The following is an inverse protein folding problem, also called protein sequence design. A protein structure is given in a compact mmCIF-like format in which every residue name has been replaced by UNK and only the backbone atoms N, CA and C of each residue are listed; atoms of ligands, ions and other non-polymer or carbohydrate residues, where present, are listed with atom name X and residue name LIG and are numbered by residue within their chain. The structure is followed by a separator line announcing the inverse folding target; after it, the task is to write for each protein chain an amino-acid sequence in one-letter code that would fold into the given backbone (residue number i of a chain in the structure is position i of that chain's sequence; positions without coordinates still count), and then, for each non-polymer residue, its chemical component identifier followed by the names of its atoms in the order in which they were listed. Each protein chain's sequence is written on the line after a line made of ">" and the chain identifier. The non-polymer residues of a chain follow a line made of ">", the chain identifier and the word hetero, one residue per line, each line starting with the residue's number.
data_IF_615936522442
#
_entry.id   IF_615936522442
#
_cell.length_a   1.000
_cell.length_b   1.000
_cell.length_c   1.000
_cell.angle_alpha   90.00
_cell.angle_beta   90.00
_cell.angle_gamma   90.00
#
_symmetry.space_group_name_H-M   'P 1'
#
loop_
_entity.id
_entity.type
_entity.pdbx_description
1 polymer ?
#
# COMPACT_ATOMS: atom_id res chain seq x y z
N UNK A 1 30.92 -29.40 14.09
CA UNK A 1 29.80 -30.50 13.73
C UNK A 1 28.93 -31.10 12.65
N UNK A 2 28.86 -29.83 11.99
CA UNK A 2 28.03 -30.47 10.93
C UNK A 2 29.50 -30.77 9.63
N UNK A 3 30.77 -30.19 9.18
CA UNK A 3 31.89 -31.07 8.75
C UNK A 3 31.97 -31.95 9.07
N UNK A 4 32.65 -32.30 9.99
CA UNK A 4 32.74 -33.57 10.67
C UNK A 4 31.57 -34.87 10.87
N UNK A 5 30.19 -34.36 10.19
CA UNK A 5 29.55 -35.21 10.47
C UNK A 5 29.67 -36.21 8.82
N UNK A 6 29.28 -34.79 7.67
CA UNK A 6 29.70 -35.30 6.14
C UNK A 6 31.24 -35.94 6.33
N UNK A 7 32.38 -35.36 6.66
CA UNK A 7 33.57 -36.55 6.93
C UNK A 7 33.32 -37.46 7.28
N UNK A 8 32.37 -38.16 8.56
CA UNK A 8 32.18 -39.81 8.87
C UNK A 8 31.20 -40.32 7.73
N UNK A 9 30.43 -39.50 7.40
CA UNK A 9 29.27 -39.93 6.46
C UNK A 9 30.01 -39.91 4.86
N UNK A 10 31.12 -39.92 4.69
CA UNK A 10 31.77 -40.27 3.82
C UNK A 10 32.00 -38.81 2.58
N UNK A 11 32.24 -38.01 2.98
CA UNK A 11 32.10 -36.58 1.99
C UNK A 11 30.86 -36.34 1.44
N UNK A 12 30.07 -36.77 1.43
CA UNK A 12 28.72 -36.57 0.84
C UNK A 12 27.54 -36.79 1.63
N UNK A 13 26.40 -36.64 1.74
CA UNK A 13 25.49 -36.83 2.89
C UNK A 13 24.27 -35.81 2.81
N UNK A 14 23.12 -36.62 2.86
CA UNK A 14 21.95 -35.93 2.89
C UNK A 14 21.82 -35.03 4.32
N UNK A 15 21.00 -33.94 4.03
CA UNK A 15 20.78 -33.02 5.06
C UNK A 15 19.90 -33.68 6.10
N UNK A 16 19.50 -35.07 5.83
CA UNK A 16 18.51 -35.27 7.16
C UNK A 16 19.84 -36.21 8.27
N UNK A 17 20.51 -36.80 7.10
CA UNK A 17 21.52 -38.19 7.65
C UNK A 17 22.69 -37.00 8.74
N UNK A 18 23.08 -36.30 7.87
CA UNK A 18 23.77 -35.20 8.88
C UNK A 18 23.64 -34.51 9.94
N UNK A 19 21.89 -34.28 10.02
CA UNK A 19 21.11 -33.54 11.59
C UNK A 19 20.89 -34.88 12.34
N UNK A 20 20.85 -36.04 11.57
CA UNK A 20 20.63 -37.21 12.64
C UNK A 20 21.62 -37.40 13.25
N UNK A 21 23.15 -37.43 13.05
CA UNK A 21 24.68 -37.60 12.72
C UNK A 21 24.75 -36.87 13.69
N UNK A 22 24.57 -35.61 13.92
CA UNK A 22 25.01 -34.32 14.87
C UNK A 22 23.90 -34.36 15.84
N UNK A 23 22.63 -34.85 15.82
CA UNK A 23 21.86 -34.51 17.22
C UNK A 23 22.06 -36.07 18.09
N UNK A 24 22.67 -36.80 17.28
CA UNK A 24 23.21 -38.08 18.03
C UNK A 24 24.36 -38.11 18.73
N UNK A 25 25.10 -37.66 18.25
CA UNK A 25 26.87 -37.25 18.48
C UNK A 25 26.57 -35.97 19.94
N UNK A 26 26.33 -34.63 19.47
CA UNK A 26 25.90 -33.86 20.42
C UNK A 26 24.43 -33.46 20.69
N UNK A 27 24.38 -34.31 21.80
CA UNK A 27 22.80 -34.17 22.26
C UNK A 27 22.63 -32.75 23.02
N UNK A 28 21.38 -32.38 23.01
CA UNK A 28 21.02 -30.98 23.04
C UNK A 28 21.65 -29.88 21.68
N UNK A 29 21.71 -30.27 21.01
CA UNK A 29 22.26 -29.75 19.57
C UNK A 29 20.75 -28.95 18.80
N UNK A 30 20.28 -27.87 18.88
CA UNK A 30 19.19 -27.32 17.99
C UNK A 30 19.39 -27.67 16.64
N UNK A 31 18.04 -28.50 15.72
CA UNK A 31 18.41 -28.59 14.59
C UNK A 31 18.31 -27.76 13.63
N UNK A 32 17.78 -26.20 13.53
CA UNK A 32 17.62 -25.15 13.42
C UNK A 32 19.03 -24.70 13.03
N UNK A 33 19.97 -24.66 14.43
CA UNK A 33 21.58 -24.37 14.37
C UNK A 33 21.98 -25.17 13.49
N UNK A 34 22.11 -26.63 13.27
CA UNK A 34 22.63 -27.66 12.33
C UNK A 34 22.29 -27.16 10.93
N UNK A 35 20.82 -26.58 10.64
CA UNK A 35 20.33 -26.04 9.22
C UNK A 35 21.09 -24.78 8.68
N UNK A 36 21.33 -23.51 10.35
CA UNK A 36 22.14 -22.54 10.17
C UNK A 36 24.03 -22.94 9.75
N UNK A 37 24.13 -23.84 10.41
CA UNK A 37 25.74 -24.13 9.58
C UNK A 37 25.97 -24.67 8.28
N UNK A 38 24.75 -25.81 8.04
CA UNK A 38 25.11 -25.79 6.65
C UNK A 38 24.95 -24.90 5.47
N UNK A 39 23.75 -23.82 5.86
CA UNK A 39 23.45 -22.97 4.71
C UNK A 39 25.04 -21.75 4.69
N UNK A 40 25.40 -21.47 5.88
CA UNK A 40 26.40 -20.68 6.09
C UNK A 40 27.68 -21.36 5.86
N UNK A 41 27.90 -22.16 5.51
CA UNK A 41 28.96 -23.30 4.90
C UNK A 41 29.19 -23.13 3.84
N UNK A 42 27.91 -23.91 2.86
CA UNK A 42 28.07 -24.18 1.58
C UNK A 42 27.83 -22.82 0.74
N UNK A 43 28.98 -22.92 -0.51
CA UNK A 43 29.40 -21.97 -1.05
C UNK A 43 28.48 -21.42 -2.23
N UNK A 44 27.68 -22.12 -2.87
CA UNK A 44 27.20 -22.23 -3.87
C UNK A 44 25.32 -22.00 -3.37
N UNK A 45 25.68 -22.08 -1.99
CA UNK A 45 23.90 -21.54 -1.48
C UNK A 45 23.29 -20.07 -1.59
N UNK A 46 22.68 -19.59 -2.14
CA UNK A 46 22.13 -17.94 -2.18
C UNK A 46 22.31 -17.41 -0.58
N UNK A 47 21.32 -18.18 -0.13
CA UNK A 47 20.79 -17.60 1.40
C UNK A 47 22.12 -17.74 2.35
N UNK A 48 23.13 -18.02 1.80
CA UNK A 48 24.30 -18.08 2.66
C UNK A 48 25.05 -16.46 3.18
N UNK A 49 23.92 -15.45 2.52
CA UNK A 49 24.52 -13.74 2.70
C UNK A 49 23.82 -13.69 3.82
N UNK A 50 22.63 -14.28 4.34
CA UNK A 50 21.95 -13.49 5.37
C UNK A 50 22.49 -14.01 6.99
N UNK A 51 23.91 -14.87 6.63
CA UNK A 51 24.33 -15.36 8.36
C UNK A 51 25.72 -14.63 8.26
N UNK A 52 25.50 -13.52 9.09
CA UNK A 52 26.25 -12.51 8.56
C UNK A 52 28.04 -12.43 9.28
N UNK A 53 28.32 -13.62 9.36
CA UNK A 53 30.15 -14.11 9.55
C UNK A 53 30.52 -13.74 7.84
N UNK A 54 31.32 -12.80 7.78
CA UNK A 54 32.49 -12.87 6.85
C UNK A 54 31.73 -12.62 5.42
N UNK A 55 30.51 -11.91 5.22
CA UNK A 55 29.80 -11.37 4.18
C UNK A 55 30.63 -10.32 3.62
N UNK A 56 31.11 -10.17 2.59
CA UNK A 56 31.71 -8.92 1.79
C UNK A 56 32.55 -9.62 0.19
N UNK A 57 32.07 -8.88 -0.41
CA UNK A 57 32.87 -9.19 -1.83
C UNK A 57 34.38 -10.09 -1.99
N UNK A 58 34.35 -11.32 -1.83
CA UNK A 58 35.52 -12.16 -2.00
C UNK A 58 35.20 -13.68 -2.62
N UNK A 59 36.40 -14.44 -2.92
CA UNK A 59 36.35 -15.16 -3.46
C UNK A 59 36.22 -16.34 -2.22
N UNK A 60 35.75 -17.72 -2.61
CA UNK A 60 35.32 -18.53 -1.54
C UNK A 60 35.96 -19.32 -1.13
N UNK A 61 37.27 -19.18 -0.45
CA UNK A 61 38.63 -20.00 -0.61
C UNK A 61 39.16 -19.91 0.97
N UNK A 62 38.09 -19.15 2.05
CA UNK A 62 38.29 -19.49 3.21
C UNK A 62 37.93 -20.69 4.10
N UNK A 63 38.57 -21.74 4.24
CA UNK A 63 38.54 -23.14 5.32
C UNK A 63 37.70 -22.78 6.37
N UNK A 64 37.09 -21.37 6.94
CA UNK A 64 37.00 -21.78 8.04
C UNK A 64 34.89 -21.26 7.54
N UNK A 65 34.92 -20.60 6.66
CA UNK A 65 33.44 -20.54 6.14
C UNK A 65 33.03 -20.72 4.97
N UNK A 66 33.67 -21.93 4.05
CA UNK A 66 33.61 -21.76 2.65
C UNK A 66 33.75 -23.58 2.73
N UNK A 67 33.12 -23.96 2.86
CA UNK A 67 33.02 -25.71 3.72
C UNK A 67 32.34 -26.86 2.76
N UNK A 68 31.25 -26.33 2.35
CA UNK A 68 30.20 -27.50 1.82
C UNK A 68 29.85 -26.70 0.38
N UNK A 69 29.81 -27.74 -0.15
CA UNK A 69 28.92 -27.60 -1.68
C UNK A 69 27.93 -28.27 -1.99
N UNK A 70 26.66 -27.88 -2.80
CA UNK A 70 25.33 -27.99 -2.66
C UNK A 70 25.09 -29.15 -4.33
N UNK A 71 25.40 -30.00 -4.34
CA UNK A 71 25.31 -30.76 -5.92
C UNK A 71 23.83 -30.69 -6.47
N UNK A 72 22.68 -31.19 -5.30
CA UNK A 72 21.56 -31.37 -5.58
C UNK A 72 20.40 -30.81 -4.32
N UNK A 73 18.95 -30.69 -4.45
CA UNK A 73 18.73 -30.45 -3.13
C UNK A 73 18.63 -31.67 -2.35
N UNK A 74 18.53 -30.99 -0.68
CA UNK A 74 18.97 -31.75 0.10
C UNK A 74 19.76 -32.69 0.42
N UNK A 75 21.32 -32.25 -0.58
CA UNK A 75 22.41 -32.95 -0.25
C UNK A 75 23.19 -32.00 -0.05
N UNK A 76 24.66 -32.73 0.33
CA UNK A 76 25.46 -31.52 0.60
C UNK A 76 27.01 -32.65 1.12
N UNK A 77 27.98 -32.08 0.60
CA UNK A 77 29.52 -32.25 0.69
C UNK A 77 30.27 -31.28 0.69
N UNK A 78 32.30 -32.01 0.81
CA UNK A 78 32.93 -31.25 1.71
C UNK A 78 32.84 -30.34 0.38
N UNK A 79 33.18 -29.21 0.04
CA UNK A 79 33.83 -28.19 -0.97
C UNK A 79 35.22 -28.57 -1.39
N UNK A 80 35.27 -28.53 -2.06
CA UNK A 80 37.45 -28.55 -3.42
C UNK A 80 36.84 -27.65 -4.53
N UNK A 81 37.01 -26.66 -4.15
CA UNK A 81 37.72 -25.55 -5.87
C UNK A 81 37.83 -26.13 -7.15
N UNK A 82 38.84 -27.11 -6.48
CA UNK A 82 39.51 -28.08 -8.02
C UNK A 82 38.28 -29.07 -8.97
N UNK A 83 37.42 -29.33 -7.68
CA UNK A 83 36.21 -29.94 -8.01
C UNK A 83 34.93 -29.54 -8.96
N UNK A 84 35.04 -28.56 -7.85
CA UNK A 84 33.03 -27.90 -8.09
C UNK A 84 33.62 -26.73 -8.71
N UNK A 85 34.71 -25.94 -8.75
CA UNK A 85 35.18 -24.97 -9.58
C UNK A 85 34.83 -23.67 -8.44
N UNK A 86 35.46 -22.64 -8.70
CA UNK A 86 35.88 -21.37 -7.46
C UNK A 86 34.38 -20.69 -7.60
N UNK A 87 33.75 -20.69 -6.64
CA UNK A 87 32.75 -19.53 -6.08
C UNK A 87 33.50 -17.95 -5.63
N UNK A 88 32.43 -17.39 -5.93
CA UNK A 88 32.55 -15.95 -5.55
C UNK A 88 31.47 -15.65 -4.29
N UNK A 89 31.57 -14.43 -3.52
CA UNK A 89 30.94 -13.68 -2.85
C UNK A 89 31.04 -12.61 -3.48
N UNK A 90 30.01 -11.74 -4.21
CA UNK A 90 29.97 -10.42 -5.05
C UNK A 90 28.79 -9.63 -4.41
N UNK A 91 28.96 -7.79 -4.55
CA UNK A 91 27.54 -7.25 -4.40
C UNK A 91 27.04 -7.05 -5.89
N UNK A 92 26.02 -6.77 -5.82
CA UNK A 92 25.09 -6.79 -6.81
C UNK A 92 25.19 -5.46 -7.02
N UNK A 93 24.22 -4.75 -8.27
CA UNK A 93 24.33 -3.38 -8.62
C UNK A 93 23.53 -2.66 -7.49
N UNK A 94 22.47 -3.50 -6.90
CA UNK A 94 21.65 -2.97 -6.30
C UNK A 94 22.29 -2.49 -5.00
N UNK A 95 23.54 -3.34 -4.11
CA UNK A 95 24.34 -3.11 -2.91
C UNK A 95 24.14 -4.35 -2.26
N UNK A 96 23.72 -5.43 -2.93
CA UNK A 96 23.16 -6.83 -2.01
C UNK A 96 24.82 -7.43 -2.12
N UNK A 97 24.88 -8.87 -1.35
CA UNK A 97 25.53 -9.92 -1.61
C UNK A 97 24.61 -10.97 -2.39
N UNK A 98 25.52 -11.50 -2.99
CA UNK A 98 24.97 -12.82 -3.82
C UNK A 98 25.99 -13.55 -4.35
N UNK A 99 26.22 -14.88 -4.52
CA UNK A 99 27.18 -16.48 -4.69
C UNK A 99 26.66 -16.68 -6.02
N UNK A 100 28.01 -16.33 -7.19
CA UNK A 100 28.21 -17.14 -8.39
C UNK A 100 29.58 -17.99 -7.98
N UNK A 101 29.59 -18.61 -9.51
CA UNK A 101 30.64 -19.36 -9.72
C UNK A 101 31.99 -18.16 -10.20
N UNK A 102 33.16 -18.25 -10.34
CA UNK A 102 34.37 -17.34 -10.83
C UNK A 102 34.30 -17.30 -12.50
N UNK A 103 33.42 -16.27 -13.09
CA UNK A 103 34.08 -16.44 -14.44
C UNK A 103 32.68 -16.60 -15.10
N UNK A 104 31.41 -16.80 -14.43
CA UNK A 104 30.17 -16.82 -15.23
C UNK A 104 29.64 -15.32 -15.59
N UNK A 105 29.75 -14.46 -16.79
CA UNK A 105 29.04 -13.52 -16.65
C UNK A 105 27.28 -13.19 -16.21
N UNK A 106 27.17 -12.21 -15.76
CA UNK A 106 26.05 -11.78 -15.24
C UNK A 106 24.56 -12.34 -15.88
N UNK A 107 24.25 -13.15 -15.61
CA UNK A 107 22.89 -13.55 -15.93
C UNK A 107 22.15 -13.80 -15.02
N UNK A 108 21.01 -13.25 -14.95
CA UNK A 108 19.88 -12.79 -13.90
C UNK A 108 19.09 -14.68 -13.59
N UNK A 109 19.30 -14.89 -12.32
CA UNK A 109 19.32 -16.57 -11.76
C UNK A 109 17.67 -16.53 -11.64
N UNK A 110 17.22 -17.52 -12.30
CA UNK A 110 15.96 -17.47 -11.64
C UNK A 110 16.09 -17.67 -10.07
N UNK A 111 16.94 -18.08 -9.16
CA UNK A 111 17.06 -18.71 -8.21
C UNK A 111 17.17 -17.25 -7.19
N UNK A 112 17.29 -16.05 -7.64
CA UNK A 112 17.32 -14.79 -6.80
C UNK A 112 15.44 -14.73 -6.64
N UNK A 113 14.61 -15.19 -7.16
CA UNK A 113 13.72 -14.92 -6.46
C UNK A 113 13.13 -16.05 -5.12
N UNK A 114 13.72 -17.11 -4.77
CA UNK A 114 13.34 -17.72 -4.00
C UNK A 114 13.84 -17.48 -2.77
N UNK A 115 14.79 -16.56 -2.42
CA UNK A 115 15.65 -15.40 -1.48
C UNK A 115 14.21 -14.00 -1.00
N UNK A 116 13.75 -13.61 -2.10
CA UNK A 116 12.76 -12.74 -2.51
C UNK A 116 11.66 -13.07 -2.28
N UNK A 117 11.10 -14.30 -2.26
CA UNK A 117 9.81 -14.54 -2.07
C UNK A 117 9.67 -15.50 -0.52
N UNK A 118 10.61 -15.69 0.28
CA UNK A 118 10.76 -16.10 1.41
C UNK A 118 10.89 -15.11 2.17
N UNK A 119 11.40 -13.55 2.21
CA UNK A 119 10.85 -12.91 3.13
C UNK A 119 9.85 -12.05 2.33
N UNK A 120 9.22 -12.38 1.49
CA UNK A 120 8.14 -11.87 1.21
C UNK A 120 7.14 -12.86 1.89
N UNK A 121 6.96 -14.05 1.92
CA UNK A 121 6.41 -14.92 2.73
C UNK A 121 5.75 -15.11 3.87
N UNK A 122 7.09 -14.90 4.89
CA UNK A 122 7.21 -14.27 5.99
C UNK A 122 6.60 -12.69 5.68
N UNK A 123 7.10 -11.89 5.89
CA UNK A 123 6.13 -10.42 5.56
C UNK A 123 4.51 -10.63 5.30
N UNK A 124 4.17 -11.08 4.48
CA UNK A 124 2.84 -11.23 4.03
C UNK A 124 1.88 -12.00 5.01
N UNK A 125 2.55 -13.15 5.63
CA UNK A 125 2.34 -13.99 7.12
C UNK A 125 1.72 -13.05 8.43
N UNK A 126 2.98 -12.26 8.17
CA UNK A 126 2.95 -11.29 9.47
C UNK A 126 2.06 -10.35 9.30
N UNK A 127 1.97 -9.47 8.27
CA UNK A 127 0.70 -8.57 8.25
C UNK A 127 -0.99 -9.32 7.73
N UNK A 128 -1.04 -10.72 7.43
CA UNK A 128 -2.12 -11.63 7.40
C UNK A 128 -2.73 -11.87 9.05
N UNK A 129 -1.72 -12.45 9.32
CA UNK A 129 -1.65 -12.40 10.59
C UNK A 129 -2.77 -11.38 11.81
N UNK A 130 -2.02 -10.69 11.41
CA UNK A 130 -2.54 -8.94 12.12
C UNK A 130 -3.74 -8.44 11.62
N UNK A 131 -4.15 -8.84 10.25
CA UNK A 131 -5.45 -8.41 9.46
C UNK A 131 -6.00 -9.07 8.82
N UNK A 132 -6.39 -10.42 10.21
CA UNK A 132 -6.93 -12.00 9.84
C UNK A 132 -8.58 -10.97 9.25
N UNK A 133 -9.46 -10.11 9.09
CA UNK A 133 -10.49 -9.89 8.69
C UNK A 133 -10.88 -9.25 7.23
N UNK A 134 -9.36 -9.07 6.52
CA UNK A 134 -9.14 -9.47 5.24
C UNK A 134 -8.91 -10.63 4.65
N UNK A 135 -8.84 -11.65 5.35
CA UNK A 135 -9.11 -12.87 4.72
C UNK A 135 -10.43 -13.41 4.78
N UNK A 136 -11.09 -12.84 5.91
CA UNK A 136 -12.52 -13.52 6.13
C UNK A 136 -13.22 -12.54 7.84
N UNK A 137 -14.22 -12.08 7.71
CA UNK A 137 -14.09 -11.31 8.88
C UNK A 137 -14.67 -12.08 10.17
N UNK A 138 -13.77 -11.65 11.40
CA UNK A 138 -14.31 -12.09 12.21
C UNK A 138 -13.22 -13.16 12.71
N UNK A 139 -12.29 -13.76 12.31
CA UNK A 139 -11.39 -14.24 12.07
C UNK A 139 -10.52 -14.45 13.36
N UNK A 140 -10.14 -15.01 14.23
CA UNK A 140 -9.12 -14.37 15.43
C UNK A 140 -8.20 -15.91 15.59
N UNK A 141 -6.58 -15.40 15.67
CA UNK A 141 -5.70 -16.36 15.97
C UNK A 141 -5.88 -17.35 16.95
N UNK A 142 -5.68 -18.41 16.85
CA UNK A 142 -5.63 -19.37 17.79
C UNK A 142 -4.94 -19.00 18.93
N UNK A 143 -5.11 -19.32 20.15
CA UNK A 143 -4.04 -19.07 21.14
C UNK A 143 -4.30 -21.02 21.82
N UNK A 144 -3.22 -21.84 22.07
CA UNK A 144 -3.07 -22.98 22.59
C UNK A 144 -3.10 -22.67 24.06
N UNK A 145 -3.62 -23.55 25.01
CA UNK A 145 -3.47 -23.80 26.30
C UNK A 145 -2.32 -23.37 26.78
N UNK A 146 -1.06 -23.85 26.08
CA UNK A 146 0.67 -23.42 26.22
C UNK A 146 1.01 -22.42 25.86
N UNK A 147 0.25 -21.13 25.67
CA UNK A 147 0.74 -19.99 25.17
C UNK A 147 1.03 -19.90 23.47
N UNK A 148 1.35 -21.19 22.85
CA UNK A 148 1.36 -21.02 21.51
C UNK A 148 0.44 -20.54 20.77
N UNK A 149 0.93 -19.12 19.46
CA UNK A 149 -0.14 -18.35 18.91
C UNK A 149 -0.43 -18.85 17.47
N UNK A 150 -1.22 -18.55 17.16
CA UNK A 150 -1.64 -19.79 15.99
C UNK A 150 -0.53 -18.90 14.59
N UNK A 151 0.33 -18.20 14.82
CA UNK A 151 1.39 -17.95 13.58
C UNK A 151 2.24 -19.01 13.49
N UNK A 152 3.00 -19.25 12.44
CA UNK A 152 3.98 -20.09 12.49
C UNK A 152 3.73 -21.53 13.22
N UNK A 153 2.40 -21.88 13.35
CA UNK A 153 1.97 -22.84 14.40
C UNK A 153 2.48 -24.31 14.12
N UNK A 154 4.00 -24.55 14.64
CA UNK A 154 4.51 -26.27 14.69
C UNK A 154 3.72 -27.37 15.19
N UNK A 155 3.28 -28.28 14.39
CA UNK A 155 2.90 -29.65 14.54
C UNK A 155 3.82 -30.81 14.62
N UNK A 156 2.94 -32.04 14.43
CA UNK A 156 3.68 -33.03 14.32
C UNK A 156 4.14 -33.22 12.81
N UNK A 157 3.08 -32.99 11.91
CA UNK A 157 3.10 -32.93 10.40
C UNK A 157 3.51 -31.89 9.53
N UNK A 158 4.22 -30.94 10.40
CA UNK A 158 4.52 -29.34 9.87
C UNK A 158 3.97 -28.29 10.82
N UNK A 159 4.51 -26.99 10.08
CA UNK A 159 4.53 -25.83 10.38
C UNK A 159 3.35 -25.51 9.70
N UNK A 160 2.26 -24.61 10.39
CA UNK A 160 1.49 -24.18 9.37
C UNK A 160 1.00 -22.70 9.26
N UNK A 161 1.13 -22.34 8.18
CA UNK A 161 1.65 -20.71 8.48
C UNK A 161 0.56 -19.56 9.40
N UNK A 162 -0.35 -19.89 9.16
CA UNK A 162 -1.83 -19.02 10.07
C UNK A 162 -2.47 -20.15 10.60
N UNK A 163 -2.85 -20.34 11.89
CA UNK A 163 -3.56 -21.32 12.61
C UNK A 163 -4.74 -19.63 13.29
N UNK A 164 -6.33 -19.85 12.66
CA UNK A 164 -7.08 -19.20 13.34
C UNK A 164 -8.58 -19.84 13.68
N UNK A 165 -9.61 -19.32 14.27
CA UNK A 165 -10.82 -19.80 14.66
C UNK A 165 -11.70 -18.91 14.44
N UNK A 166 -12.93 -18.82 13.50
CA UNK A 166 -13.88 -17.77 13.48
C UNK A 166 -15.03 -17.53 14.58
N UNK A 167 -15.97 -16.61 14.86
CA UNK A 167 -16.50 -16.62 15.70
C UNK A 167 -17.89 -17.57 16.14
N UNK A 168 -17.73 -18.57 15.62
CA UNK A 168 -18.10 -19.87 15.96
C UNK A 168 -17.77 -20.73 16.60
N UNK A 169 -16.02 -20.67 16.59
CA UNK A 169 -15.37 -21.38 17.03
C UNK A 169 -14.60 -23.05 16.08
N UNK A 170 -14.84 -22.49 14.70
CA UNK A 170 -14.48 -23.77 13.64
C UNK A 170 -12.98 -23.13 13.52
N UNK A 171 -12.13 -24.18 13.47
CA UNK A 171 -10.83 -23.98 12.96
C UNK A 171 -10.34 -23.50 11.13
N UNK A 172 -10.26 -22.87 11.06
CA UNK A 172 -9.01 -22.06 10.36
C UNK A 172 -7.33 -22.48 9.71
N UNK A 173 -7.22 -23.13 8.94
CA UNK A 173 -5.59 -23.39 8.41
C UNK A 173 -5.43 -22.84 7.39
N UNK A 174 -4.48 -21.53 6.79
CA UNK A 174 -3.65 -20.65 6.15
C UNK A 174 -2.80 -21.09 5.78
N UNK A 175 -2.67 -21.04 4.50
CA UNK A 175 -1.56 -21.65 4.18
C UNK A 175 -0.63 -20.84 3.03
N UNK A 176 -0.02 -19.98 3.16
CA UNK A 176 0.95 -18.89 1.88
C UNK A 176 1.70 -19.57 0.94
N UNK A 177 1.30 -18.26 -0.10
CA UNK A 177 2.59 -18.69 -1.36
C UNK A 177 3.22 -17.75 -1.98
N UNK A 178 3.93 -17.44 -2.06
CA UNK A 178 4.80 -16.14 -2.18
C UNK A 178 5.25 -16.46 -3.96
N UNK A 179 5.69 -17.29 -4.31
CA UNK A 179 6.30 -17.69 -5.86
C UNK A 179 5.28 -18.53 -6.31
N UNK A 180 5.64 -19.04 -7.94
CA UNK A 180 5.34 -20.29 -8.48
C UNK A 180 5.64 -21.45 -8.15
N UNK A 181 5.35 -22.00 -7.05
CA UNK A 181 6.43 -23.17 -6.49
C UNK A 181 5.32 -24.51 -6.81
N UNK A 182 5.41 -25.65 -7.12
CA UNK A 182 5.00 -26.79 -7.15
C UNK A 182 3.77 -26.93 -6.27
N UNK A 183 3.06 -27.30 -6.41
CA UNK A 183 1.47 -28.84 -6.74
C UNK A 183 1.54 -28.68 -5.07
N UNK A 184 2.18 -28.52 -3.72
CA UNK A 184 2.86 -29.15 -2.68
C UNK A 184 1.90 -28.51 -1.68
N UNK A 185 1.23 -27.75 -1.94
CA UNK A 185 0.30 -27.24 -0.88
C UNK A 185 -1.17 -27.53 -0.83
N UNK A 186 -1.45 -27.79 -1.72
CA UNK A 186 -3.23 -28.95 -1.82
C UNK A 186 -2.51 -30.00 -0.60
N UNK A 187 -1.18 -30.51 -0.97
CA UNK A 187 -0.99 -31.86 0.10
C UNK A 187 -1.05 -31.53 1.57
N UNK A 188 -0.09 -30.08 1.35
CA UNK A 188 0.12 -29.22 3.00
C UNK A 188 -1.63 -29.30 3.36
N UNK A 189 -2.14 -28.47 3.00
CA UNK A 189 -3.34 -27.88 3.83
C UNK A 189 -4.69 -28.94 4.70
N UNK A 190 -4.46 -30.22 3.21
CA UNK A 190 -4.93 -31.05 3.59
C UNK A 190 -4.51 -32.01 4.81
N UNK A 191 -2.49 -31.98 5.05
CA UNK A 191 -2.23 -32.34 5.98
C UNK A 191 -2.31 -31.73 7.37
N UNK A 192 -2.52 -30.39 6.83
CA UNK A 192 -2.56 -29.65 8.53
C UNK A 192 -3.86 -29.38 8.80
N UNK A 193 -4.85 -29.36 7.52
CA UNK A 193 -6.19 -29.67 8.43
C UNK A 193 -6.63 -30.55 8.87
N UNK A 194 -6.19 -31.86 8.17
CA UNK A 194 -6.38 -33.46 9.51
C UNK A 194 -6.02 -33.45 10.48
N UNK A 195 -4.80 -32.66 10.59
CA UNK A 195 -3.94 -33.32 12.19
C UNK A 195 -4.77 -32.19 12.92
N UNK A 196 -5.54 -31.01 12.57
CA UNK A 196 -5.79 -30.05 13.56
C UNK A 196 -7.22 -30.34 13.56
N UNK A 197 -8.17 -31.52 12.97
CA UNK A 197 -9.26 -32.05 13.05
C UNK A 197 -9.35 -33.49 14.00
N UNK A 198 -7.86 -33.56 14.11
CA UNK A 198 -7.79 -34.86 14.85
C UNK A 198 -7.36 -34.57 16.44
N UNK A 199 -6.76 -33.21 16.23
CA UNK A 199 -5.77 -32.90 17.56
C UNK A 199 -6.08 -31.77 18.91
N UNK A 200 -6.87 -30.93 17.92
CA UNK A 200 -7.03 -29.87 18.43
C UNK A 200 -8.98 -29.51 18.27
N UNK A 201 -9.65 -29.67 17.28
CA UNK A 201 -10.55 -29.36 17.30
C UNK A 201 -11.53 -30.15 18.17
N UNK A 202 -11.67 -30.88 18.79
CA UNK A 202 -12.58 -31.43 19.74
C UNK A 202 -13.99 -31.55 19.16
N UNK A 203 -14.27 -31.82 17.97
CA UNK A 203 -15.76 -31.94 17.06
C UNK A 203 -16.05 -30.76 16.73
N UNK A 204 -15.06 -29.50 16.75
CA UNK A 204 -15.58 -28.21 15.97
C UNK A 204 -15.16 -28.57 14.57
N UNK A 205 -15.49 -27.90 13.40
CA UNK A 205 -15.14 -28.04 11.89
C UNK A 205 -13.95 -27.21 11.70
N UNK A 206 -13.09 -28.00 10.76
CA UNK A 206 -11.40 -27.18 10.03
C UNK A 206 -11.83 -27.29 8.88
N UNK A 207 -11.81 -25.91 8.32
CA UNK A 207 -11.15 -25.32 7.05
C UNK A 207 -9.89 -25.26 7.31
N UNK A 208 -9.69 -25.04 5.49
CA UNK A 208 -8.60 -24.74 4.52
C UNK A 208 -8.54 -23.67 3.87
N UNK A 209 -7.33 -22.30 3.95
CA UNK A 209 -7.61 -21.53 3.13
C UNK A 209 -6.10 -21.48 2.49
N UNK A 210 -6.52 -21.50 1.14
CA UNK A 210 -4.79 -21.23 0.60
C UNK A 210 -4.90 -19.78 -0.09
N UNK A 211 -3.12 -19.23 0.07
CA UNK A 211 -3.14 -17.73 -0.22
C UNK A 211 -2.07 -17.64 -1.14
N UNK A 212 -2.38 -17.31 -2.16
CA UNK A 212 -1.30 -17.03 -3.56
C UNK A 212 -1.22 -15.94 -4.08
N UNK A 213 -0.10 -15.76 -4.52
CA UNK A 213 -0.16 -14.66 -6.00
C UNK A 213 -0.74 -14.74 -6.64
N UNK A 214 -0.88 -16.33 -7.40
CA UNK A 214 -1.42 -17.04 -8.39
C UNK A 214 -1.82 -17.88 -8.37
N UNK A 215 -3.49 -18.42 -8.10
CA UNK A 215 -3.51 -19.98 -7.98
C UNK A 215 -4.32 -20.67 -9.42
N UNK A 216 -3.10 -21.59 -9.48
CA UNK A 216 -2.92 -22.69 -10.76
C UNK A 216 -3.95 -23.05 -10.99
N UNK A 217 -4.33 -23.49 -12.19
CA UNK A 217 -5.31 -24.67 -12.58
C UNK A 217 -5.07 -26.11 -11.45
N UNK A 218 -3.92 -26.62 -11.55
CA UNK A 218 -3.72 -27.63 -10.69
C UNK A 218 -3.62 -27.56 -9.64
N UNK A 219 -3.67 -26.17 -8.96
CA UNK A 219 -4.34 -26.21 -7.40
C UNK A 219 -5.92 -26.11 -6.99
N UNK A 220 -6.25 -25.72 -8.20
CA UNK A 220 -7.72 -25.37 -7.72
C UNK A 220 -8.72 -27.48 -8.82
N UNK A 221 -7.60 -27.57 -9.73
CA UNK A 221 -8.04 -29.27 -9.34
C UNK A 221 -7.63 -30.45 -8.32
N UNK A 222 -6.87 -29.51 -7.36
CA UNK A 222 -6.23 -30.67 -6.52
C UNK A 222 -7.44 -30.37 -5.72
N UNK A 223 -7.79 -29.63 -5.28
CA UNK A 223 -8.98 -29.01 -3.88
C UNK A 223 -10.70 -28.98 -4.54
N UNK A 224 -10.91 -29.42 -5.79
CA UNK A 224 -11.91 -28.96 -6.25
C UNK A 224 -13.40 -30.00 -5.43
N UNK A 225 -13.12 -31.12 -5.18
CA UNK A 225 -13.64 -31.89 -4.48
C UNK A 225 -13.98 -31.87 -2.86
N UNK A 226 -12.72 -30.80 -2.51
CA UNK A 226 -12.85 -30.65 -1.42
C UNK A 226 -14.06 -29.30 -0.29
N UNK A 227 -15.08 -29.30 -0.34
CA UNK A 227 -15.59 -27.87 0.00
C UNK A 227 -15.04 -27.78 1.14
N UNK A 228 -14.54 -28.18 1.94
CA UNK A 228 -13.92 -27.38 3.06
C UNK A 228 -12.43 -26.77 2.49
N UNK A 229 -11.87 -26.36 1.81
CA UNK A 229 -10.82 -25.83 1.43
C UNK A 229 -10.82 -24.87 0.08
N UNK A 230 -10.48 -23.93 0.15
CA UNK A 230 -10.96 -22.40 -0.47
C UNK A 230 -9.28 -21.97 -0.83
N UNK A 231 -9.99 -21.17 -2.28
CA UNK A 231 -8.35 -20.50 -2.53
C UNK A 231 -8.24 -19.14 -3.31
N UNK A 232 -7.58 -18.37 -2.83
CA UNK A 232 -7.84 -17.35 -2.41
C UNK A 232 -6.52 -16.40 -3.35
N UNK A 233 -6.66 -15.67 -4.15
CA UNK A 233 -5.39 -14.41 -4.79
C UNK A 233 -4.67 -13.41 -3.85
N UNK A 234 -3.80 -12.71 -4.16
CA UNK A 234 -3.76 -11.84 -3.35
C UNK A 234 -2.70 -10.98 -4.57
N UNK A 235 -3.26 -9.65 -4.65
CA UNK A 235 -2.15 -8.47 -4.86
C UNK A 235 -1.75 -7.60 -4.09
N UNK A 236 -0.71 -7.35 -4.53
CA UNK A 236 0.63 -6.28 -3.65
C UNK A 236 0.34 -5.17 -5.02
N UNK A 237 0.11 -3.91 -4.44
CA UNK A 237 0.09 -2.74 -5.13
C UNK A 237 1.02 -1.70 -4.46
N UNK A 238 2.69 -1.77 -4.75
CA UNK A 238 3.44 -1.06 -4.78
C UNK A 238 3.29 0.69 -4.89
N UNK A 239 3.35 1.95 -4.74
CA UNK A 239 2.76 2.90 -5.37
C UNK A 239 3.75 4.23 -4.80
N UNK A 240 4.95 4.19 -6.13
CA UNK A 240 5.68 5.41 -5.87
C UNK A 240 5.46 6.76 -5.79
N UNK A 241 5.86 8.10 -4.93
CA UNK A 241 5.39 9.25 -5.03
C UNK A 241 6.45 9.60 -5.01
N UNK A 242 6.48 10.57 -6.21
CA UNK A 242 7.60 11.75 -6.31
C UNK A 242 7.11 12.77 -5.52
N UNK A 243 8.09 12.86 -5.15
CA UNK A 243 8.32 14.08 -3.32
C UNK A 243 8.70 15.05 -4.24
N UNK A 244 8.35 16.27 -4.22
CA UNK A 244 8.87 17.47 -3.99
C UNK A 244 9.71 18.00 -3.29
N UNK A 245 10.99 18.47 -3.48
CA UNK A 245 11.70 19.07 -3.12
C UNK A 245 12.53 20.53 -3.21
N UNK A 246 12.70 21.24 -1.96
CA UNK A 246 12.68 22.37 -1.90
C UNK A 246 14.39 23.04 -1.77
N UNK A 247 14.79 23.85 -2.41
CA UNK A 247 15.99 23.82 -2.08
C UNK A 247 15.93 25.58 -1.38
N UNK A 248 16.58 26.00 -0.96
CA UNK A 248 17.14 27.23 -0.52
C UNK A 248 18.58 27.48 -1.55
N UNK A 249 18.18 28.95 -2.13
CA UNK A 249 19.18 29.46 -3.16
C UNK A 249 19.74 30.48 -2.01
N UNK A 250 21.10 29.94 -1.34
CA UNK A 250 22.23 31.23 -1.11
C UNK A 250 23.69 30.80 -1.51
N UNK A 251 24.06 31.56 -0.33
CA UNK A 251 26.18 31.11 -0.91
C UNK A 251 25.93 30.12 -1.52
N UNK A 252 25.17 28.91 -0.46
CA UNK A 252 25.42 27.23 -0.72
C UNK A 252 24.23 26.94 -1.48
N UNK A 253 23.71 25.99 -1.93
CA UNK A 253 22.55 25.24 -2.65
C UNK A 253 22.16 24.21 -1.18
N UNK A 254 20.97 24.86 -0.21
CA UNK A 254 21.09 23.74 0.56
C UNK A 254 19.47 22.96 0.37
N UNK A 255 19.31 22.27 0.61
CA UNK A 255 18.01 20.89 0.82
C UNK A 255 16.98 21.11 2.64
N UNK A 256 16.24 21.86 2.22
CA UNK A 256 14.76 22.12 2.91
C UNK A 256 14.57 20.86 3.22
N UNK A 257 14.74 20.58 5.02
CA UNK A 257 14.15 19.26 5.14
C UNK A 257 12.63 19.37 5.36
N UNK A 258 12.01 18.24 4.98
CA UNK A 258 10.45 17.40 5.52
C UNK A 258 10.13 18.20 7.00
N UNK A 259 9.30 18.97 7.95
CA UNK A 259 8.50 18.87 8.85
C UNK A 259 7.32 18.51 9.02
N UNK A 260 6.67 17.53 9.59
CA UNK A 260 5.71 17.32 9.89
C UNK A 260 5.08 19.31 10.24
N UNK A 261 3.56 19.05 9.87
CA UNK A 261 2.83 20.26 10.34
C UNK A 261 2.57 20.04 11.90
N UNK A 262 2.55 21.18 12.82
CA UNK A 262 2.41 21.41 13.51
C UNK A 262 1.03 20.70 14.47
N UNK A 263 -0.16 21.13 13.15
CA UNK A 263 -1.34 20.57 13.68
C UNK A 263 -2.40 20.65 12.45
N UNK A 264 -3.35 19.96 12.10
CA UNK A 264 -4.70 20.21 11.68
C UNK A 264 -5.26 21.05 11.48
N UNK A 265 -5.14 21.90 12.37
CA UNK A 265 -6.10 23.00 12.93
C UNK A 265 -4.72 24.17 11.93
N UNK A 266 -3.65 24.33 12.09
CA UNK A 266 -2.70 25.20 11.75
C UNK A 266 -3.11 24.84 9.74
N UNK A 267 -3.28 24.01 9.48
CA UNK A 267 -3.38 23.46 8.10
C UNK A 267 -4.85 24.13 7.58
N UNK A 268 -5.78 23.67 8.49
CA UNK A 268 -7.30 23.97 7.86
C UNK A 268 -7.76 25.74 8.09
N UNK A 269 -6.36 26.51 9.15
CA UNK A 269 -6.38 27.72 9.54
C UNK A 269 -5.35 28.35 7.90
N UNK A 270 -5.04 28.04 7.71
CA UNK A 270 -4.02 28.33 6.62
C UNK A 270 -5.01 28.20 5.58
N UNK A 271 -5.73 27.27 5.21
CA UNK A 271 -6.53 26.69 4.15
C UNK A 271 -7.57 28.15 4.09
N UNK A 272 -8.34 28.06 4.91
CA UNK A 272 -9.70 29.14 5.52
C UNK A 272 -9.24 29.96 5.10
N UNK A 273 -7.72 30.67 5.29
CA UNK A 273 -7.38 32.00 5.28
C UNK A 273 -7.31 32.23 3.39
N UNK A 274 -6.98 31.48 2.73
CA UNK A 274 -6.98 31.47 1.23
C UNK A 274 -6.92 30.18 0.39
N UNK A 275 -8.30 29.93 -0.07
CA UNK A 275 -8.97 28.88 -0.65
C UNK A 275 -8.01 28.82 -2.27
N UNK A 276 -7.53 29.59 -2.21
CA UNK A 276 -6.64 29.94 -3.73
C UNK A 276 -5.54 28.57 -3.91
N UNK A 277 -5.00 28.34 -2.35
CA UNK A 277 -4.25 27.06 -2.32
C UNK A 277 -4.65 25.44 -2.78
N UNK A 278 -5.75 25.93 -2.27
CA UNK A 278 -7.03 24.31 -3.51
C UNK A 278 -7.11 24.75 -5.18
N UNK A 279 -7.86 25.93 -5.30
CA UNK A 279 -8.66 26.14 -6.39
C UNK A 279 -8.71 27.56 -6.37
N UNK A 280 -7.92 28.70 -7.42
CA UNK A 280 -8.57 29.96 -7.24
C UNK A 280 -10.23 30.41 -7.42
N UNK A 281 -10.86 29.64 -7.97
CA UNK A 281 -12.32 29.90 -7.92
C UNK A 281 -13.23 29.61 -6.79
N UNK A 282 -13.00 29.51 -5.61
CA UNK A 282 -13.71 28.73 -4.48
C UNK A 282 -13.65 29.99 -3.56
N UNK A 283 -15.04 30.38 -3.05
CA UNK A 283 -15.26 31.20 -2.16
C UNK A 283 -15.60 30.29 -0.45
N UNK A 284 -15.21 31.08 0.61
CA UNK A 284 -15.58 29.99 1.40
C UNK A 284 -17.36 30.68 2.14
N UNK A 285 -17.61 29.20 2.54
CA UNK A 285 -18.85 29.90 3.02
C UNK A 285 -18.92 29.82 4.80
N UNK A 286 -18.05 28.88 5.08
CA UNK A 286 -17.73 28.86 6.08
C UNK A 286 -16.99 27.38 7.00
N UNK A 287 -16.46 27.95 8.23
CA UNK A 287 -15.78 26.78 8.62
C UNK A 287 -16.29 25.84 9.98
N UNK A 288 -16.15 24.60 10.05
CA UNK A 288 -16.80 23.46 11.15
C UNK A 288 -18.17 23.39 11.18
N UNK A 289 -18.80 23.27 10.16
CA UNK A 289 -20.47 23.17 9.60
C UNK A 289 -20.73 21.95 10.22
N UNK A 290 -21.94 22.07 11.35
CA UNK A 290 -22.37 21.08 11.64
C UNK A 290 -23.79 20.28 10.79
N UNK A 291 -23.08 19.01 11.04
CA UNK A 291 -24.14 17.93 10.06
C UNK A 291 -25.03 17.33 10.62
N UNK A 292 -26.52 16.99 10.20
CA UNK A 292 -27.64 16.61 11.15
C UNK A 292 -27.28 14.71 11.73
N UNK A 293 -25.67 14.72 11.54
CA UNK A 293 -25.42 13.46 12.57
C UNK A 293 -24.13 13.58 13.53
N UNK A 294 -24.70 14.96 13.83
CA UNK A 294 -23.64 15.61 15.02
C UNK A 294 -22.04 15.37 14.47
N UNK A 295 -21.62 15.60 13.30
CA UNK A 295 -20.35 16.42 13.02
C UNK A 295 -20.38 17.12 12.37
N UNK A 296 -18.76 17.71 12.31
CA UNK A 296 -18.48 18.76 11.66
C UNK A 296 -17.89 18.32 9.84
N UNK A 297 -18.19 19.04 9.10
CA UNK A 297 -17.32 19.45 7.71
C UNK A 297 -16.64 21.04 7.82
N UNK A 298 -15.47 20.63 7.81
CA UNK A 298 -14.36 21.19 8.85
C UNK A 298 -14.60 22.68 7.58
N UNK A 299 -14.58 22.56 6.05
CA UNK A 299 -14.80 23.69 5.29
C UNK A 299 -15.84 23.13 4.54
N UNK A 300 -16.92 24.40 4.24
CA UNK A 300 -17.29 24.37 2.98
C UNK A 300 -17.32 25.70 2.29
N UNK A 301 -17.65 25.36 0.88
CA UNK A 301 -16.96 26.33 -0.24
C UNK A 301 -17.91 27.05 -1.00
N UNK A 302 -18.43 27.35 -1.91
CA UNK A 302 -18.96 27.77 -3.43
C UNK A 302 -17.69 28.05 -4.30
N UNK A 303 -18.15 27.31 -5.65
CA UNK A 303 -17.28 27.37 -7.00
C UNK A 303 -18.08 28.72 -7.51
N UNK A 304 -17.57 29.08 -8.49
CA UNK A 304 -18.28 30.02 -9.48
C UNK A 304 -19.39 29.83 -10.30
N UNK A 305 -19.80 28.47 -9.89
CA UNK A 305 -20.74 28.08 -10.96
C UNK A 305 -22.18 27.27 -10.10
N UNK A 306 -22.10 28.37 -8.70
CA UNK A 306 -23.06 28.41 -7.49
C UNK A 306 -23.01 26.33 -6.75
N UNK A 307 -22.30 25.69 -7.30
CA UNK A 307 -22.08 24.71 -6.98
C UNK A 307 -21.14 24.39 -5.16
N UNK A 308 -21.85 23.36 -4.50
CA UNK A 308 -21.19 23.35 -3.21
C UNK A 308 -19.72 22.31 -3.31
N UNK A 309 -18.52 22.66 -2.11
CA UNK A 309 -17.52 21.99 -2.60
C UNK A 309 -17.30 22.01 -1.38
N UNK A 310 -16.85 20.58 -0.39
CA UNK A 310 -16.73 19.93 0.86
C UNK A 310 -15.34 19.93 1.08
N UNK A 311 -14.62 20.35 1.83
CA UNK A 311 -13.70 20.29 2.24
C UNK A 311 -13.17 19.91 3.76
N UNK A 312 -12.88 17.87 3.20
CA UNK A 312 -12.50 17.72 4.70
C UNK A 312 -11.12 17.26 4.49
N UNK A 313 -10.38 17.48 5.90
CA UNK A 313 -9.28 17.43 6.38
C UNK A 313 -9.02 16.13 7.43
N UNK A 314 -7.89 15.36 7.22
CA UNK A 314 -8.14 13.53 7.42
C UNK A 314 -7.45 13.74 8.94
N UNK A 315 -8.66 13.49 9.43
CA UNK A 315 -9.00 12.89 10.55
C UNK A 315 -10.15 12.48 11.05
N UNK A 316 -11.11 13.34 10.35
CA UNK A 316 -12.60 13.31 10.54
C UNK A 316 -13.38 12.79 9.59
N UNK A 317 -13.88 11.52 9.74
CA UNK A 317 -14.65 10.89 8.19
C UNK A 317 -15.91 11.54 8.49
N UNK A 318 -16.66 12.09 8.25
CA UNK A 318 -18.15 12.40 7.91
C UNK A 318 -19.05 11.57 7.46
N UNK A 319 -20.46 11.40 7.74
CA UNK A 319 -21.30 10.87 6.83
C UNK A 319 -21.38 11.65 6.26
N UNK A 320 -21.95 11.34 4.59
CA UNK A 320 -22.60 11.98 3.49
C UNK A 320 -23.79 12.04 3.08
N UNK A 321 -24.02 13.28 3.79
CA UNK A 321 -25.14 13.94 3.33
C UNK A 321 -24.95 15.56 3.29
N UNK A 322 -24.26 16.38 2.01
CA UNK A 322 -25.20 17.84 2.35
C UNK A 322 -25.96 18.65 1.87
N UNK A 323 -27.35 17.89 1.80
CA UNK A 323 -28.89 18.28 1.40
C UNK A 323 -29.33 19.57 1.42
N UNK A 324 -28.15 20.77 1.42
CA UNK A 324 -28.50 22.17 1.94
C UNK A 324 -29.28 22.53 0.95
N UNK A 325 -30.90 23.38 1.01
CA UNK A 325 -31.46 24.44 -0.09
C UNK A 325 -30.71 25.53 -0.09
N UNK A 326 -31.36 26.37 -1.01
CA UNK A 326 -30.65 27.69 -1.41
C UNK A 326 -31.21 28.15 -0.26
N UNK A 327 -31.97 28.65 0.50
CA UNK A 327 -32.02 29.51 1.58
C UNK A 327 -31.37 28.68 3.31
N UNK A 328 -31.24 27.72 2.93
CA UNK A 328 -29.97 27.13 4.16
C UNK A 328 -28.94 27.67 3.66
N UNK A 329 -27.98 27.46 2.81
CA UNK A 329 -27.15 27.77 2.26
C UNK A 329 -27.06 29.56 2.20
N UNK A 330 -28.03 30.77 2.45
CA UNK A 330 -28.19 31.88 2.64
C UNK A 330 -28.36 31.60 4.48
N UNK A 331 -28.34 31.50 5.01
CA UNK A 331 -28.55 31.51 6.06
C UNK A 331 -27.42 31.25 7.20
N UNK A 332 -26.77 29.67 6.20
CA UNK A 332 -25.63 29.50 6.63
C UNK A 332 -24.55 30.50 6.78
N UNK A 333 -24.65 31.23 5.17
CA UNK A 333 -23.49 32.08 4.96
C UNK A 333 -23.62 33.25 5.56
N UNK A 334 -24.77 33.66 6.18
CA UNK A 334 -24.93 34.78 6.98
C UNK A 334 -24.59 34.72 8.51
N UNK A 335 -25.09 33.39 8.53
CA UNK A 335 -24.48 32.93 10.54
C UNK A 335 -22.99 32.82 10.25
N UNK A 336 -22.00 32.80 9.60
CA UNK A 336 -20.78 32.79 9.18
C UNK A 336 -19.75 34.04 8.76
N UNK A 337 -20.41 34.71 8.70
CA UNK A 337 -20.47 36.03 8.20
C UNK A 337 -20.92 37.42 8.30
N UNK A 338 -21.23 37.26 9.56
CA UNK A 338 -21.74 38.50 10.53
C UNK A 338 -23.07 39.24 10.02
N UNK A 339 -24.28 38.16 9.61
CA UNK A 339 -25.02 38.43 8.74
C UNK A 339 -24.88 38.86 7.53
N UNK A 340 -23.62 38.75 6.36
CA UNK A 340 -23.77 39.04 5.06
C UNK A 340 -24.49 38.51 4.75
N UNK A 341 -25.36 39.02 3.39
CA UNK A 341 -26.21 38.60 1.91
C UNK A 341 -25.13 37.37 1.23
N UNK A 342 -25.80 36.07 0.68
CA UNK A 342 -24.65 35.36 0.09
C UNK A 342 -24.47 36.24 -1.15
N UNK A 343 -25.36 36.73 -1.92
CA UNK A 343 -25.51 37.25 -3.08
C UNK A 343 -24.61 38.30 -3.24
N UNK A 344 -24.16 39.38 -1.87
CA UNK A 344 -23.05 40.18 -2.01
C UNK A 344 -21.68 39.72 -1.90
N UNK A 345 -21.83 38.31 -0.92
CA UNK A 345 -20.39 37.99 -0.92
C UNK A 345 -19.82 37.26 -1.94
N UNK A 346 -20.54 36.77 -2.85
CA UNK A 346 -20.75 35.62 -3.94
C UNK A 346 -19.99 37.06 -5.75
N UNK A 347 -20.83 38.27 -5.12
CA UNK A 347 -20.82 39.14 -6.33
C UNK A 347 -19.01 39.85 -6.09
N UNK A 348 -19.00 40.01 -4.99
CA UNK A 348 -17.49 40.75 -4.33
C UNK A 348 -16.23 39.38 -4.75
N UNK A 349 -16.64 38.23 -4.62
CA UNK A 349 -15.46 36.90 -4.59
C UNK A 349 -15.79 36.85 -6.03
N UNK A 350 -16.35 37.03 -6.99
CA UNK A 350 -16.23 36.38 -8.18
C UNK A 350 -16.39 37.56 -9.28
N UNK A 351 -16.87 38.78 -9.14
CA UNK A 351 -17.01 39.54 -10.03
C UNK A 351 -18.72 39.08 -10.82
N UNK A 352 -19.69 39.06 -10.32
CA UNK A 352 -20.66 38.15 -11.52
C UNK A 352 -21.76 37.61 -10.20
N UNK A 353 -23.02 37.98 -10.67
CA UNK A 353 -24.23 37.82 -9.73
C UNK A 353 -24.05 35.80 -9.43
N UNK A 354 -24.42 35.64 -8.25
CA UNK A 354 -25.06 34.10 -8.20
C UNK A 354 -26.20 33.63 -8.85
N UNK A 355 -25.67 32.26 -9.51
CA UNK A 355 -26.64 31.80 -10.58
C UNK A 355 -27.63 31.38 -9.94
N UNK A 356 -28.90 31.34 -10.43
CA UNK A 356 -30.47 31.11 -10.17
C UNK A 356 -30.18 29.72 -9.51
N UNK A 357 -29.63 28.80 -10.53
CA UNK A 357 -29.20 27.60 -9.83
C UNK A 357 -28.16 27.20 -9.33
N UNK A 358 -28.36 26.99 -7.60
CA UNK A 358 -27.20 26.56 -7.13
C UNK A 358 -26.98 25.02 -6.49
N UNK A 359 -26.08 24.83 -6.57
CA UNK A 359 -26.17 23.43 -5.38
C UNK A 359 -26.44 22.26 -6.29
N UNK A 360 -26.36 22.30 -7.98
CA UNK A 360 -26.48 21.50 -9.19
C UNK A 360 -25.89 20.22 -8.73
N UNK A 361 -24.49 20.38 -8.16
CA UNK A 361 -23.59 19.31 -8.14
C UNK A 361 -22.52 19.58 -6.72
N UNK A 362 -22.42 18.85 -6.24
CA UNK A 362 -20.95 18.50 -5.01
C UNK A 362 -19.82 17.95 -5.15
N UNK A 363 -18.91 19.10 -5.34
CA UNK A 363 -17.71 18.37 -5.05
C UNK A 363 -16.89 17.71 -3.74
N UNK A 364 -16.29 17.09 -3.82
CA UNK A 364 -15.23 16.53 -2.67
C UNK A 364 -13.59 16.77 -2.70
N UNK A 365 -13.15 17.62 -1.84
CA UNK A 365 -11.64 17.97 -1.76
C UNK A 365 -11.37 17.21 -0.99
N UNK A 366 -10.38 15.89 -0.34
CA UNK A 366 -10.03 15.41 1.09
C UNK A 366 -8.05 16.71 0.71
N UNK A 367 -7.91 16.94 2.38
CA UNK A 367 -7.48 18.06 2.48
C UNK A 367 -5.82 16.57 3.32
N UNK A 368 -5.04 16.01 2.88
CA UNK A 368 -3.93 15.33 3.75
C UNK A 368 -2.50 15.11 3.59
N UNK A 369 -1.98 15.12 4.87
CA UNK A 369 -0.29 14.69 4.64
C UNK A 369 0.27 13.62 3.35
N UNK A 370 -0.79 12.99 3.69
CA UNK A 370 -0.24 11.51 2.71
C UNK A 370 -1.50 10.49 3.30
N UNK A 371 -2.46 9.87 2.19
CA UNK A 371 -2.84 8.66 1.87
C UNK A 371 -2.32 7.30 2.32
N UNK A 372 -2.85 6.41 2.82
CA UNK A 372 -3.18 4.89 2.32
C UNK A 372 -3.28 4.05 1.15
N UNK A 373 -2.92 3.27 0.67
CA UNK A 373 -2.98 3.29 -0.21
C UNK A 373 -4.38 2.53 -0.75
N UNK A 374 -5.24 2.20 0.00
CA UNK A 374 -6.23 1.50 -0.13
C UNK A 374 -7.31 3.32 -0.56
N UNK A 375 -7.22 4.04 0.41
CA UNK A 375 -7.87 5.24 0.27
C UNK A 375 -7.90 5.60 -1.08
N UNK A 376 -6.34 6.13 -1.17
CA UNK A 376 -6.30 6.45 -3.37
C UNK A 376 -7.13 5.36 -3.82
N UNK A 377 -6.88 4.65 -3.96
CA UNK A 377 -7.35 3.34 -5.30
C UNK A 377 -8.64 3.36 -5.13
N UNK A 378 -10.12 3.73 -3.76
CA UNK A 378 -10.83 3.73 -3.69
C UNK A 378 -11.48 5.38 -4.70
N UNK A 379 -10.63 6.11 -4.34
CA UNK A 379 -10.54 7.92 -4.79
C UNK A 379 -10.53 7.67 -6.34
N UNK A 380 -9.96 7.51 -6.68
CA UNK A 380 -8.87 7.10 -7.79
C UNK A 380 -9.82 6.00 -9.16
N UNK A 381 -10.68 5.23 -8.47
CA UNK A 381 -11.53 4.24 -8.75
C UNK A 381 -12.73 4.71 -8.48
N UNK A 382 -13.31 5.71 -7.47
CA UNK A 382 -14.90 6.37 -7.89
C UNK A 382 -14.78 7.73 -8.94
N UNK A 383 -13.62 8.54 -9.14
CA UNK A 383 -13.23 9.51 -9.86
C UNK A 383 -12.95 9.18 -11.21
N UNK A 384 -12.60 7.98 -11.52
CA UNK A 384 -12.10 7.58 -12.42
C UNK A 384 -13.33 6.59 -13.57
N UNK A 385 -14.00 5.81 -12.76
CA UNK A 385 -14.72 4.85 -13.29
C UNK A 385 -16.10 5.61 -12.90
N UNK A 386 -17.01 5.95 -12.54
CA UNK A 386 -17.94 6.37 -12.04
C UNK A 386 -18.16 8.04 -11.47
N UNK A 387 -17.10 9.40 -12.44
CA UNK A 387 -17.43 10.40 -12.28
C UNK A 387 -17.72 10.93 -11.56
N UNK A 388 -17.86 9.95 -9.98
CA UNK A 388 -18.05 10.83 -8.83
C UNK A 388 -16.74 11.90 -8.40
N UNK A 389 -17.73 13.19 -8.18
CA UNK A 389 -16.54 14.50 -8.46
C UNK A 389 -15.80 14.73 -6.87
N UNK A 390 -14.75 13.50 -6.41
CA UNK A 390 -13.85 13.16 -5.55
C UNK A 390 -12.05 13.59 -5.72
N UNK A 391 -11.51 14.32 -4.56
CA UNK A 391 -10.45 14.46 -5.21
C UNK A 391 -9.66 14.35 -4.18
N UNK A 392 -7.94 14.61 -4.16
CA UNK A 392 -7.37 14.71 -2.83
C UNK A 392 -6.05 15.42 -3.10
N UNK A 393 -5.54 16.73 -2.19
CA UNK A 393 -4.54 17.59 -2.42
C UNK A 393 -3.94 16.84 -0.90
N UNK A 394 -2.50 16.98 -1.25
CA UNK A 394 -1.27 16.82 -0.82
C UNK A 394 -1.21 17.78 -0.28
N UNK A 395 -0.65 18.05 1.07
CA UNK A 395 0.31 19.42 1.72
C UNK A 395 1.24 18.85 2.32
N UNK A 396 2.27 19.24 2.02
CA UNK A 396 3.72 19.26 2.61
C UNK A 396 4.21 20.67 3.62
N UNK A 397 4.58 20.45 4.55
CA UNK A 397 5.41 21.31 5.50
C UNK A 397 6.99 21.56 5.70
N UNK A 398 7.42 22.22 5.22
CA UNK A 398 9.17 22.57 5.50
C UNK A 398 9.46 23.82 6.10
N UNK A 399 10.32 24.15 7.23
CA UNK A 399 10.82 24.57 8.39
C UNK A 399 11.85 25.03 7.34
N UNK A 400 12.61 26.34 7.49
CA UNK A 400 13.76 27.07 7.51
C UNK A 400 14.19 28.18 8.24
N UNK A 401 15.16 28.38 8.98
CA UNK A 401 15.65 29.39 9.69
C UNK A 401 14.41 30.21 10.14
N UNK A 402 12.72 29.79 10.58
CA UNK A 402 12.35 30.50 11.06
C UNK A 402 11.12 31.33 9.90
N UNK A 403 11.20 30.78 8.64
CA UNK A 403 10.32 30.72 7.79
C UNK A 403 9.63 29.48 7.54
N UNK A 404 8.19 29.60 7.03
CA UNK A 404 7.79 28.38 6.77
C UNK A 404 7.07 28.45 5.67
N UNK A 405 7.05 27.10 4.80
CA UNK A 405 6.58 26.70 3.63
C UNK A 405 5.73 25.90 3.53
N UNK A 406 4.35 25.71 2.27
CA UNK A 406 3.86 25.07 2.55
C UNK A 406 3.73 24.83 0.48
N UNK A 407 4.22 23.31 0.04
CA UNK A 407 3.59 22.66 -0.92
C UNK A 407 2.38 21.74 -1.05
N UNK A 408 1.67 21.93 -2.16
CA UNK A 408 0.39 21.29 -2.99
C UNK A 408 0.69 19.74 -3.88
N UNK A 409 0.19 19.23 -3.80
CA UNK A 409 0.29 18.24 -5.11
C UNK A 409 -1.47 17.26 -5.15
N UNK A 410 -1.70 16.75 -5.93
CA UNK A 410 -3.24 16.25 -6.24
C UNK A 410 -2.79 14.97 -6.32
N UNK A 411 -3.66 14.28 -6.44
CA UNK A 411 -3.92 12.80 -6.30
C UNK A 411 -4.47 12.47 -7.66
N UNK A 412 -4.90 13.38 -8.55
CA UNK A 412 -5.76 13.42 -9.89
C UNK A 412 -5.34 14.80 -10.25
N UNK A 413 -4.71 15.40 -11.19
CA UNK A 413 -4.73 16.61 -11.51
C UNK A 413 -6.10 17.11 -11.86
N UNK A 414 -6.23 18.68 -11.13
CA UNK A 414 -7.60 18.78 -11.27
C UNK A 414 -8.09 19.52 -12.84
N UNK A 415 -7.68 19.24 -13.97
CA UNK A 415 -7.78 19.14 -14.80
C UNK A 415 -8.11 17.69 -15.60
N UNK A 416 -7.39 17.14 -15.13
CA UNK A 416 -7.85 15.89 -15.94
C UNK A 416 -9.57 15.10 -14.91
N UNK A 417 -9.42 15.35 -13.97
CA UNK A 417 -10.53 15.64 -12.78
C UNK A 417 -11.69 15.70 -12.79
N UNK A 418 -11.93 17.07 -13.89
CA UNK A 418 -12.82 17.77 -14.62
C UNK A 418 -13.33 17.16 -15.45
N UNK A 419 -12.16 16.77 -16.61
CA UNK A 419 -12.67 15.94 -17.73
C UNK A 419 -13.34 14.73 -17.19
N UNK A 420 -12.74 14.33 -16.26
CA UNK A 420 -13.14 12.54 -16.00
C UNK A 420 -14.47 12.36 -15.75
N UNK A 421 -14.83 13.54 -14.73
CA UNK A 421 -16.05 13.61 -13.74
C UNK A 421 -16.85 14.57 -14.81
N UNK A 422 -16.52 15.16 -16.09
CA UNK A 422 -17.51 16.04 -17.30
C UNK A 422 -17.87 14.46 -17.99
N UNK A 423 -17.18 13.36 -18.39
CA UNK A 423 -17.43 12.09 -19.25
C UNK A 423 -18.99 11.79 -18.86
N UNK A 424 -18.92 11.95 -17.42
CA UNK A 424 -20.46 10.91 -16.66
C UNK A 424 -21.63 11.59 -16.89
N UNK A 425 -21.56 12.88 -17.04
CA UNK A 425 -22.95 13.63 -17.16
C UNK A 425 -23.09 14.28 -18.66
N UNK A 426 -24.28 13.41 -18.94
CA UNK A 426 -24.65 14.13 -20.34
C UNK A 426 -25.61 15.02 -19.97
N UNK A 427 -25.36 16.18 -19.50
CA UNK A 427 -25.96 17.21 -19.71
C UNK A 427 -25.16 18.79 -20.28
N UNK A 428 -25.79 19.03 -20.94
CA UNK A 428 -24.97 20.21 -21.92
C UNK A 428 -24.89 21.51 -20.80
N UNK A 429 -23.61 21.47 -20.16
CA UNK A 429 -23.10 22.90 -19.78
C UNK A 429 -22.39 23.68 -21.00
N UNK A 430 -22.57 24.71 -20.48
CA UNK A 430 -22.04 25.89 -20.64
C UNK A 430 -20.31 26.32 -21.05
N UNK A 431 -19.45 26.15 -22.16
CA UNK A 431 -18.68 25.74 -22.23
C UNK A 431 -17.69 26.77 -21.20
N UNK A 432 -16.61 26.49 -21.10
CA UNK A 432 -16.14 28.04 -20.04
C UNK A 432 -15.43 29.20 -20.70
N UNK A 433 -16.19 30.22 -19.92
CA UNK A 433 -15.59 31.95 -20.72
C UNK A 433 -14.38 31.62 -21.26
N UNK A 434 -14.17 32.52 -22.62
CA UNK A 434 -12.96 31.87 -23.20
C UNK A 434 -12.66 33.83 -22.58
N UNK A 435 -12.71 34.36 -22.42
CA UNK A 435 -12.09 35.97 -21.88
C UNK A 435 -12.21 36.32 -23.28
N UNK A 436 -12.74 35.73 -24.51
CA UNK A 436 -12.80 36.83 -25.63
C UNK A 436 -14.44 36.91 -26.36
N UNK A 437 -15.23 36.27 -26.01
CA UNK A 437 -16.44 36.05 -26.40
C UNK A 437 -17.42 36.96 -25.40
N UNK A 438 -17.53 38.03 -26.20
CA UNK A 438 -19.02 38.97 -26.11
C UNK A 438 -19.98 38.76 -26.56
N UNK A 439 -21.47 38.61 -26.07
CA UNK A 439 -22.03 38.64 -26.47
C UNK A 439 -23.10 40.22 -26.18
N UNK A 440 -23.22 41.23 -27.33
CA UNK A 440 -23.83 42.60 -26.33
C UNK A 440 -25.28 42.42 -27.45
N UNK A 441 -26.69 42.57 -26.79
CA UNK A 441 -27.87 43.32 -27.75
C UNK A 441 -28.18 44.43 -27.30
N UNK A 442 -27.65 44.85 -28.56
CA UNK A 442 -28.15 46.23 -28.67
C UNK A 442 -29.00 46.55 -29.05
N UNK A 443 -30.46 47.09 -29.06
CA UNK A 443 -31.68 47.50 -28.97
C UNK A 443 -31.62 48.46 -30.10
N UNK A 444 -32.56 48.60 -30.93
CA UNK A 444 -32.07 50.19 -32.05
C UNK A 444 -32.99 51.00 -31.14
N UNK A 445 -32.52 52.14 -30.77
CA UNK A 445 -32.98 53.26 -30.21
C UNK A 445 -32.39 55.05 -30.97
N UNK A 446 -33.01 55.65 -30.28
CA UNK A 446 -32.69 57.57 -30.90
C UNK A 446 -31.49 57.79 -30.94
N UNK A 447 -30.63 57.17 -29.70
CA UNK A 447 -29.27 57.41 -29.46
C UNK A 447 -28.22 56.24 -29.48
N UNK A 448 -28.77 55.18 -30.05
CA UNK A 448 -28.02 53.68 -30.56
C UNK A 448 -28.11 52.99 -31.65
N UNK A 449 -27.43 52.82 -32.66
CA UNK A 449 -27.49 52.87 -33.89
C UNK A 449 -26.55 50.81 -34.23
N UNK A 450 -26.71 50.04 -35.12
CA UNK A 450 -25.98 49.30 -35.61
C UNK A 450 -24.50 49.52 -36.32
N UNK A 451 -24.51 50.47 -36.70
CA UNK A 451 -23.19 51.01 -37.64
C UNK A 451 -22.53 51.35 -36.81
N UNK A 452 -22.53 51.93 -35.41
CA UNK A 452 -21.95 52.29 -34.52
C UNK A 452 -20.58 50.99 -34.16
N UNK A 453 -21.43 49.83 -34.18
CA UNK A 453 -20.85 48.41 -33.69
C UNK A 453 -19.83 48.02 -34.97
N UNK A 454 -19.70 48.38 -36.18
CA UNK A 454 -19.12 48.24 -37.37
C UNK A 454 -18.06 49.25 -37.80
N UNK A 455 -17.43 49.88 -37.02
CA UNK A 455 -16.26 51.02 -36.62
C UNK A 455 -14.81 50.35 -35.65
N UNK A 456 -14.48 49.65 -36.77
CA UNK A 456 -13.10 49.23 -35.44
C UNK A 456 -12.21 50.17 -35.10
#
# INVERSE_FOLDING_TARGET
>A
MVREAIEVLGGAASNVDVTSWVMGKYPGTNKTTIQCQMIAGTVNHPSRVHYGVDVRSRVCDNPLFDQFFRPESGRIELYSPEQHGMWELFETPDGRFSVRQCGDEVQPSADDDTGHAFAAETHLRDYLAQHLDEIEPGLQLYVHPDERIGVEFITEVGRIDILAVDGQGAFVVIELKVARGPDSVAGQILRYKNWVKRHLANGQSVRGIIIAQQITDKIKYAIADDPEVAAKEYEIKIALRNVVGIWRLGNTLSRIEFEPIESESKLEDTIAADLSVLSPGLMLLGRQIPTAHGKFIDLLAMDRDGNLVVIELKRNKTPREVGLSYDDIGDLYAAKNDGRELEVGFDETFSHSLPEDVNESHRMIIVASELDPSTERIITYLSGRYGVPINTVFFRYFGDNGSEYLTRSWLIDPQDAEVQTSKSSAKKRQEPWNGRDFYVSLGEGPHQNWDDCRKR
#
